data_IF_024827209521
#
_entry.id   IF_024827209521
#
_cell.length_a   1.000
_cell.length_b   1.000
_cell.length_c   1.000
_cell.angle_alpha   90.00
_cell.angle_beta   90.00
_cell.angle_gamma   90.00
#
_symmetry.space_group_name_H-M   'P 1'
#
loop_
_entity.id
_entity.type
_entity.pdbx_description
1 polymer ?
#
# COMPACT_ATOMS: atom_id res chain seq x y z
N UNK A 1 -68.30 -17.72 33.23
CA UNK A 1 -66.94 -18.45 32.37
C UNK A 1 -66.06 -17.80 31.63
N UNK A 2 -64.54 -17.21 32.36
CA UNK A 2 -63.76 -16.43 31.83
C UNK A 2 -63.29 -16.99 30.11
N UNK A 3 -62.76 -16.91 29.50
CA UNK A 3 -61.42 -16.14 28.35
C UNK A 3 -61.59 -14.96 27.48
N UNK A 4 -61.04 -14.03 28.12
CA UNK A 4 -59.46 -13.97 27.69
C UNK A 4 -59.06 -12.99 26.96
N UNK A 5 -59.11 -11.81 27.25
CA UNK A 5 -58.40 -10.43 25.96
C UNK A 5 -57.29 -10.69 25.85
N UNK A 6 -56.92 -10.93 24.83
CA UNK A 6 -55.22 -11.09 24.21
C UNK A 6 -54.36 -9.81 24.19
N UNK A 7 -53.76 -8.80 25.28
CA UNK A 7 -53.44 -7.61 25.29
C UNK A 7 -51.65 -8.42 24.66
N UNK A 8 -51.95 -7.39 23.22
CA UNK A 8 -50.77 -7.53 22.20
C UNK A 8 -49.67 -6.43 23.18
N UNK A 9 -48.82 -6.95 23.41
CA UNK A 9 -47.74 -5.96 23.99
C UNK A 9 -46.94 -5.81 22.39
N UNK A 10 -47.05 -4.58 21.78
CA UNK A 10 -46.25 -4.07 20.91
C UNK A 10 -45.36 -3.35 21.49
N UNK A 11 -43.67 -4.92 21.70
CA UNK A 11 -42.84 -4.05 21.73
C UNK A 11 -42.25 -3.09 20.12
N UNK A 12 -42.12 -2.14 20.88
CA UNK A 12 -41.74 -0.88 19.69
C UNK A 12 -39.82 -1.06 20.58
N UNK A 13 -39.52 -2.03 18.78
CA UNK A 13 -38.23 -1.86 18.59
C UNK A 13 -37.53 -0.74 17.90
N UNK A 14 -36.77 -0.07 19.08
CA UNK A 14 -36.08 1.04 18.67
C UNK A 14 -35.03 0.52 17.90
N UNK A 15 -35.68 0.77 16.22
CA UNK A 15 -34.54 1.32 15.11
C UNK A 15 -34.24 2.69 15.05
N UNK A 16 -33.04 2.48 16.00
CA UNK A 16 -31.69 2.94 16.23
C UNK A 16 -31.45 2.95 14.85
N UNK A 17 -31.34 4.18 13.82
CA UNK A 17 -30.87 3.99 12.18
C UNK A 17 -29.65 3.90 12.33
N UNK A 18 -28.86 3.12 11.97
CA UNK A 18 -27.70 2.65 11.90
C UNK A 18 -27.37 3.12 10.72
N UNK A 19 -27.10 4.33 10.59
CA UNK A 19 -25.86 4.72 9.59
C UNK A 19 -24.79 4.17 9.73
N UNK A 20 -24.94 3.17 9.02
CA UNK A 20 -23.84 2.55 8.23
C UNK A 20 -23.08 3.68 7.73
N UNK A 21 -21.99 4.06 8.78
CA UNK A 21 -20.74 5.18 8.06
C UNK A 21 -20.20 4.72 6.87
N UNK A 22 -20.24 5.17 5.83
CA UNK A 22 -19.55 4.98 4.41
C UNK A 22 -18.39 4.83 5.05
N UNK A 23 -17.45 3.45 4.51
CA UNK A 23 -16.18 3.16 4.94
C UNK A 23 -15.30 3.73 4.67
N UNK A 24 -15.01 4.48 5.88
CA UNK A 24 -13.39 5.65 5.82
C UNK A 24 -12.23 5.15 5.39
N UNK A 25 -11.62 5.96 4.51
CA UNK A 25 -10.72 5.30 3.86
C UNK A 25 -10.97 4.75 2.48
N UNK A 26 -10.55 5.89 1.46
CA UNK A 26 -10.26 5.71 -0.22
C UNK A 26 -9.58 4.32 -1.15
N UNK A 27 -9.12 4.63 -2.21
CA UNK A 27 -7.68 4.09 -2.59
C UNK A 27 -6.45 4.36 -1.97
N UNK A 28 -5.65 3.45 -1.79
CA UNK A 28 -4.50 4.32 -1.30
C UNK A 28 -3.78 4.49 -2.02
N UNK A 29 -2.73 5.82 -1.98
CA UNK A 29 -1.98 6.11 -2.22
C UNK A 29 -0.65 6.36 -1.89
N UNK A 30 0.51 6.09 -2.70
CA UNK A 30 1.97 6.58 -2.22
C UNK A 30 2.16 7.27 -3.11
N UNK A 31 4.07 7.78 -2.59
CA UNK A 31 4.78 8.19 -3.09
C UNK A 31 6.02 7.40 -3.12
N UNK A 32 6.66 7.12 -4.49
CA UNK A 32 7.92 6.20 -4.49
C UNK A 32 9.17 7.59 -4.73
N UNK A 33 10.09 6.70 -4.28
CA UNK A 33 11.81 7.49 -4.57
C UNK A 33 12.19 6.71 -5.01
N UNK A 34 13.04 6.92 -6.12
CA UNK A 34 14.68 5.58 -5.88
C UNK A 34 15.89 6.47 -6.50
N UNK A 35 16.87 6.08 -6.27
CA UNK A 35 17.89 6.67 -6.38
C UNK A 35 18.66 5.84 -6.68
N UNK A 36 19.63 6.22 -7.97
CA UNK A 36 20.48 5.25 -8.81
C UNK A 36 21.50 4.18 -8.23
N UNK A 37 21.54 4.79 -6.97
CA UNK A 37 22.73 3.78 -6.41
C UNK A 37 24.50 4.32 -6.87
N UNK A 38 24.95 3.36 -6.25
CA UNK A 38 25.20 1.97 -5.31
C UNK A 38 25.27 2.21 -4.15
N UNK A 39 23.45 1.75 -3.35
CA UNK A 39 23.69 2.04 -1.96
C UNK A 39 22.32 0.30 -1.43
N UNK A 40 23.03 -0.22 -1.03
CA UNK A 40 22.66 -1.56 0.12
C UNK A 40 21.94 -1.26 1.00
N UNK A 41 20.80 -1.54 1.27
CA UNK A 41 20.08 -1.17 2.46
C UNK A 41 20.31 -1.94 3.59
N UNK A 42 20.90 -1.48 5.06
CA UNK A 42 21.08 -2.33 5.92
C UNK A 42 20.48 -3.07 6.27
N UNK A 43 19.09 -2.93 6.46
CA UNK A 43 18.04 -3.30 7.11
C UNK A 43 16.40 -3.39 6.69
N UNK A 44 15.44 -4.03 6.59
CA UNK A 44 14.34 -3.68 6.23
C UNK A 44 13.81 -2.62 6.78
N UNK A 45 12.82 -1.59 6.63
CA UNK A 45 12.69 -0.75 7.57
C UNK A 45 13.66 0.90 7.52
N UNK A 46 14.89 0.48 7.31
CA UNK A 46 15.90 1.15 7.13
C UNK A 46 15.62 2.72 6.37
N UNK A 47 15.89 3.92 7.34
CA UNK A 47 15.58 5.50 6.14
C UNK A 47 16.79 5.28 5.45
N UNK A 48 16.20 5.70 4.36
CA UNK A 48 17.55 6.22 3.19
C UNK A 48 18.58 7.29 3.41
N UNK A 49 19.70 7.18 3.48
CA UNK A 49 20.89 8.54 3.90
C UNK A 49 20.35 9.57 3.13
N UNK A 50 20.14 10.58 3.93
CA UNK A 50 20.25 12.01 3.55
C UNK A 50 21.67 12.74 3.15
N UNK A 51 22.85 12.01 2.93
CA UNK A 51 23.99 12.94 3.25
C UNK A 51 24.53 12.51 1.92
N UNK A 52 23.39 11.91 0.48
CA UNK A 52 23.71 11.75 -0.67
C UNK A 52 24.53 10.40 -0.90
N UNK A 53 24.96 9.48 0.34
CA UNK A 53 25.52 8.12 0.08
C UNK A 53 24.53 7.31 -0.38
N UNK A 54 23.51 7.47 -0.90
CA UNK A 54 22.13 6.68 -1.45
C UNK A 54 21.99 6.68 -3.30
N UNK A 55 23.07 8.03 -3.59
CA UNK A 55 23.37 8.30 -5.13
C UNK A 55 22.25 9.48 -5.38
N UNK A 56 21.88 9.62 -7.00
CA UNK A 56 21.24 10.80 -7.10
C UNK A 56 19.60 10.47 -6.58
N UNK A 57 18.87 11.03 -6.60
CA UNK A 57 17.68 10.69 -6.60
C UNK A 57 16.69 10.78 -8.23
N UNK A 58 16.75 9.60 -9.12
CA UNK A 58 16.30 9.78 -10.23
C UNK A 58 15.08 9.81 -10.09
N UNK A 59 14.03 9.61 -9.33
CA UNK A 59 12.54 10.04 -9.64
C UNK A 59 11.78 9.84 -8.39
N UNK A 60 10.82 11.12 -8.54
CA UNK A 60 9.70 10.81 -7.38
C UNK A 60 8.10 10.40 -8.61
N UNK A 61 8.08 9.43 -7.81
CA UNK A 61 6.01 8.97 -8.80
C UNK A 61 5.23 9.26 -7.16
N UNK A 62 4.08 9.70 -7.85
CA UNK A 62 2.45 9.56 -7.37
C UNK A 62 2.07 8.52 -7.88
N UNK A 63 1.81 7.22 -6.70
CA UNK A 63 1.40 5.90 -7.54
C UNK A 63 -0.05 5.86 -6.10
N UNK A 64 -1.48 5.83 -7.35
CA UNK A 64 -2.55 5.42 -6.45
C UNK A 64 -2.71 3.95 -6.55
N UNK A 65 -3.75 3.21 -5.67
CA UNK A 65 -3.86 2.00 -6.00
C UNK A 65 -4.46 1.65 -7.14
N UNK A 66 -4.73 0.34 -7.66
CA UNK A 66 -4.84 -0.18 -8.91
C UNK A 66 -4.24 0.73 -10.18
N UNK A 67 -3.21 1.19 -9.67
CA UNK A 67 -2.40 1.73 -11.30
C UNK A 67 -1.13 1.11 -10.98
N UNK A 68 -0.65 0.65 -12.15
CA UNK A 68 0.24 -0.15 -12.83
C UNK A 68 1.41 1.21 -12.83
N UNK A 69 2.45 1.45 -12.52
CA UNK A 69 3.66 2.77 -13.03
C UNK A 69 5.18 1.80 -13.55
N UNK A 70 5.26 2.41 -14.88
CA UNK A 70 6.83 1.73 -15.18
C UNK A 70 7.84 3.11 -14.58
N UNK A 71 8.64 2.53 -13.69
CA UNK A 71 9.74 3.49 -13.18
C UNK A 71 11.01 2.84 -13.39
N UNK A 72 11.08 1.81 -13.81
CA UNK A 72 12.32 1.44 -14.25
C UNK A 72 13.79 1.21 -12.93
N UNK A 73 14.02 0.36 -11.94
CA UNK A 73 15.10 0.33 -11.00
C UNK A 73 16.17 -0.27 -11.44
N UNK A 74 17.31 0.16 -11.33
CA UNK A 74 18.57 -0.12 -11.92
C UNK A 74 18.92 -1.20 -10.61
N UNK A 75 19.54 -2.56 -11.08
CA UNK A 75 20.28 -3.19 -10.43
C UNK A 75 20.84 -2.98 -9.31
N UNK A 76 21.39 -1.73 -9.18
CA UNK A 76 21.72 -1.11 -7.78
C UNK A 76 21.33 -0.25 -7.23
N UNK A 77 19.97 0.24 -7.66
CA UNK A 77 19.43 1.58 -7.01
C UNK A 77 19.23 1.12 -5.38
N UNK A 78 18.22 2.34 -4.84
CA UNK A 78 17.54 1.96 -3.27
C UNK A 78 16.51 2.59 -3.78
N UNK A 79 15.57 2.31 -3.36
CA UNK A 79 14.01 2.95 -3.03
C UNK A 79 13.36 3.01 -1.89
N UNK A 80 12.48 3.82 -1.61
CA UNK A 80 11.89 3.78 0.08
C UNK A 80 10.00 4.59 -0.74
N UNK A 81 9.26 4.18 -0.22
CA UNK A 81 7.69 5.26 -0.35
C UNK A 81 6.95 5.46 1.35
N UNK A 82 6.08 6.30 0.79
CA UNK A 82 5.61 7.08 1.96
C UNK A 82 4.16 6.78 0.98
N UNK A 83 3.36 6.43 2.10
CA UNK A 83 1.46 6.41 1.86
C UNK A 83 1.31 7.65 2.10
N UNK A 84 0.76 8.28 1.14
CA UNK A 84 -0.03 9.32 0.59
C UNK A 84 -1.33 9.38 1.09
N UNK A 85 -2.58 8.72 0.70
CA UNK A 85 -3.37 8.18 1.28
C UNK A 85 -3.59 6.50 1.77
N UNK A 86 -4.44 6.92 3.09
CA UNK A 86 -4.86 5.50 3.25
C UNK A 86 -5.85 4.83 2.44
N UNK A 87 -5.47 3.34 2.75
CA UNK A 87 -6.82 2.84 1.94
C UNK A 87 -8.28 2.42 3.09
N UNK A 88 -8.81 2.04 2.11
CA UNK A 88 -10.45 1.26 2.95
C UNK A 88 -10.21 0.94 4.16
N UNK A 89 -11.03 1.50 5.70
CA UNK A 89 -11.27 0.66 6.50
C UNK A 89 -11.43 -0.87 6.44
N UNK A 90 -10.15 -1.12 7.56
CA UNK A 90 -10.76 -3.01 7.46
C UNK A 90 -9.46 -3.27 6.60
N UNK A 91 -8.37 -2.57 6.09
CA UNK A 91 -7.24 -3.60 5.30
C UNK A 91 -6.07 -3.96 6.30
N UNK A 92 -5.51 -4.54 6.28
CA UNK A 92 -4.96 -5.40 6.78
C UNK A 92 -2.97 -5.40 7.04
N UNK A 93 -2.96 -4.68 5.63
CA UNK A 93 -1.56 -4.42 5.07
C UNK A 93 -1.49 -3.66 3.55
N UNK A 94 -0.48 -2.89 3.43
CA UNK A 94 -0.41 -2.79 2.06
C UNK A 94 1.00 -2.91 1.76
N UNK A 95 1.29 -3.04 0.43
CA UNK A 95 2.84 -3.42 0.10
C UNK A 95 3.19 -2.65 -1.19
N UNK A 96 4.30 -2.44 -1.29
CA UNK A 96 4.89 -1.69 -2.64
C UNK A 96 5.40 -3.21 -3.73
N UNK A 97 4.58 -3.26 -4.69
CA UNK A 97 5.19 -4.46 -5.60
C UNK A 97 5.61 -4.35 -7.08
N UNK A 98 6.68 -4.36 -6.56
CA UNK A 98 7.57 -4.19 -7.71
C UNK A 98 7.58 -5.76 -8.84
N UNK A 99 8.08 -5.48 -10.28
CA UNK A 99 7.63 -6.05 -11.51
C UNK A 99 9.13 -6.30 -12.34
N UNK A 100 9.24 -7.64 -12.51
CA UNK A 100 10.65 -7.47 -13.38
C UNK A 100 10.33 -6.69 -15.05
N UNK A 101 9.35 -6.83 -15.57
CA UNK A 101 9.44 -6.34 -16.98
C UNK A 101 8.61 -4.87 -16.53
N UNK A 102 8.73 -3.98 -17.94
CA UNK A 102 7.48 -2.63 -17.81
C UNK A 102 6.21 -3.15 -17.83
N UNK A 103 5.48 -3.43 -16.97
CA UNK A 103 4.20 -3.63 -16.67
C UNK A 103 3.97 -4.60 -15.25
N UNK A 104 3.01 -4.53 -14.87
CA UNK A 104 2.07 -5.22 -13.28
C UNK A 104 1.40 -6.61 -13.98
N UNK A 105 1.56 -7.45 -15.10
CA UNK A 105 1.06 -8.35 -15.21
C UNK A 105 2.08 -9.48 -14.77
N UNK A 106 1.16 -10.50 -13.71
CA UNK A 106 1.99 -11.62 -13.38
C UNK A 106 2.28 -12.50 -14.61
N UNK A 107 3.41 -12.84 -15.03
CA UNK A 107 3.56 -13.71 -15.69
C UNK A 107 4.83 -14.80 -15.67
N UNK A 108 5.44 -15.84 -16.09
CA UNK A 108 6.51 -16.72 -15.66
C UNK A 108 7.94 -16.23 -15.87
N UNK A 109 8.01 -14.60 -16.56
CA UNK A 109 8.85 -14.11 -16.97
C UNK A 109 8.77 -12.67 -16.47
N UNK A 110 7.44 -12.06 -16.18
CA UNK A 110 7.39 -10.75 -15.20
C UNK A 110 6.79 -11.47 -13.68
N UNK A 111 7.98 -11.94 -12.80
CA UNK A 111 7.66 -12.28 -11.60
C UNK A 111 7.91 -10.43 -10.68
N UNK A 112 7.04 -10.90 -9.11
CA UNK A 112 6.99 -9.55 -8.80
C UNK A 112 7.55 -10.07 -7.25
N UNK A 113 8.06 -8.77 -6.71
CA UNK A 113 8.21 -8.70 -5.01
C UNK A 113 7.56 -7.56 -4.29
N UNK A 114 7.08 -8.01 -2.97
CA UNK A 114 6.92 -7.14 -2.32
C UNK A 114 7.44 -6.53 -1.12
N UNK A 115 7.36 -5.45 -1.20
CA UNK A 115 7.58 -4.55 0.12
C UNK A 115 6.81 -4.29 0.86
N UNK A 116 6.24 -4.30 2.30
CA UNK A 116 5.64 -3.79 3.35
C UNK A 116 5.71 -2.30 3.76
N UNK A 117 4.72 -1.84 3.92
CA UNK A 117 4.67 -0.87 4.83
C UNK A 117 5.00 -0.92 5.86
N UNK A 118 5.11 -0.20 6.95
CA UNK A 118 5.13 -0.55 8.29
C UNK A 118 4.13 -0.07 9.05
N UNK A 119 3.04 0.61 8.02
CA UNK A 119 1.57 0.30 8.92
C UNK A 119 0.50 1.01 7.55
N UNK A 120 -0.97 1.18 7.44
CA UNK A 120 -1.72 1.44 6.82
C UNK A 120 -2.04 2.88 7.01
N UNK A 121 -1.38 3.70 7.41
CA UNK A 121 -1.56 5.56 7.81
C UNK A 121 -1.04 6.12 7.10
N UNK A 122 -1.58 7.76 6.67
CA UNK A 122 -1.01 8.63 5.64
C UNK A 122 0.61 8.76 6.68
N UNK A 123 1.21 8.63 6.10
CA UNK A 123 3.13 9.04 6.57
C UNK A 123 3.43 7.83 6.83
N UNK A 124 2.55 6.33 7.02
CA UNK A 124 3.65 4.84 6.89
C UNK A 124 4.68 5.31 6.00
N UNK A 125 5.86 4.50 5.81
CA UNK A 125 6.76 3.90 5.67
C UNK A 125 6.86 3.07 4.77
N UNK A 126 7.26 2.41 3.58
CA UNK A 126 8.01 1.54 3.48
C UNK A 126 9.55 1.75 3.10
N UNK A 127 10.08 1.44 4.18
CA UNK A 127 11.35 1.74 4.62
C UNK A 127 12.57 1.26 2.89
N UNK A 128 13.70 0.89 3.31
CA UNK A 128 14.84 1.15 2.39
C UNK A 128 14.55 -0.03 1.84
N UNK A 129 14.45 -0.14 0.33
CA UNK A 129 14.33 -1.52 -0.41
C UNK A 129 15.35 -1.40 -1.71
N UNK A 130 15.97 -2.63 -1.96
CA UNK A 130 17.07 -2.70 -3.30
C UNK A 130 16.32 -3.62 -3.93
N UNK A 131 16.90 -3.73 -5.28
CA UNK A 131 16.62 -5.02 -6.01
C UNK A 131 16.88 -6.19 -5.57
N UNK A 132 16.59 -7.50 -5.92
CA UNK A 132 17.27 -8.61 -5.55
C UNK A 132 17.75 -9.29 -7.02
N UNK A 133 18.95 -9.15 -7.15
CA UNK A 133 19.63 -9.95 -8.14
C UNK A 133 19.21 -9.97 -9.33
N UNK A 134 18.10 -8.91 -9.65
CA UNK A 134 17.30 -7.71 -11.07
C UNK A 134 17.19 -6.54 -11.21
N UNK A 135 16.90 -6.46 -11.95
CA UNK A 135 16.44 -4.89 -12.07
C UNK A 135 14.64 -4.72 -12.31
N UNK A 136 13.81 -4.19 -11.62
CA UNK A 136 12.41 -3.97 -11.65
C UNK A 136 11.99 -2.75 -13.04
N UNK A 137 11.22 -3.20 -13.68
CA UNK A 137 10.55 -2.28 -14.97
C UNK A 137 9.38 -1.29 -13.88
N UNK A 138 8.69 -1.69 -13.19
CA UNK A 138 7.00 -1.54 -12.81
C UNK A 138 6.72 -1.83 -11.54
N UNK A 139 5.71 -1.21 -11.54
CA UNK A 139 5.57 -0.69 -9.61
C UNK A 139 4.01 -0.72 -9.98
N UNK A 140 3.56 -1.17 -8.85
CA UNK A 140 2.54 -0.73 -7.93
C UNK A 140 1.78 -0.83 -6.92
N UNK A 141 0.96 -0.53 -6.29
CA UNK A 141 0.33 -0.36 -4.23
C UNK A 141 -0.45 -1.15 -4.72
N UNK A 142 -0.23 -2.41 -3.36
CA UNK A 142 -1.28 -3.43 -3.18
C UNK A 142 -1.49 -3.10 -1.63
N UNK A 143 -2.97 -3.37 -1.17
CA UNK A 143 -3.69 -3.49 0.24
C UNK A 143 -4.87 -4.45 0.15
N UNK A 144 -4.47 -4.81 1.19
CA UNK A 144 -5.19 -6.26 1.10
C UNK A 144 -5.69 -6.17 3.23
#
# INVERSE_FOLDING_TARGET
MFSSMGTIVILAAMFGSAVTAKPTGGPAAMTLQIWSGPFTCPAPNSAIPTDGSAGTLLKTINIPEATCAVANFPLDSAFTANMTAAPKTGTAGCYVQLFKEQGCGTTLTNQYHGYPFDSVVVGSVMGCGNPVGFSYGAVEIVCE
#
